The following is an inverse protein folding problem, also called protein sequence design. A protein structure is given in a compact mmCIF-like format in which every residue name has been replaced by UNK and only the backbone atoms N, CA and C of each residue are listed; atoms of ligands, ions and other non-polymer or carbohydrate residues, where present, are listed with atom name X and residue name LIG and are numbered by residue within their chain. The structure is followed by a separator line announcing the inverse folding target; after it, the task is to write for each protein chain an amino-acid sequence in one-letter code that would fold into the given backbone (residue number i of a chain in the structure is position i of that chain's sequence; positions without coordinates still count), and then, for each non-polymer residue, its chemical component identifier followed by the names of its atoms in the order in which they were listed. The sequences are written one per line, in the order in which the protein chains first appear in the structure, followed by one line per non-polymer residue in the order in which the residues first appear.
data_IF_847052885391
#
_entry.id   IF_847052885391
#
_cell.length_a   1.000
_cell.length_b   1.000
_cell.length_c   1.000
_cell.angle_alpha   90.00
_cell.angle_beta   90.00
_cell.angle_gamma   90.00
#
_symmetry.space_group_name_H-M   'P 1'
#
loop_
_entity.id
_entity.type
_entity.pdbx_description
1 polymer ?
#
# COMPACT_ATOMS: atom_id res chain seq x y z
N UNK A 1 -25.81 -0.47 -19.06
CA UNK A 1 -23.87 0.27 -18.49
C UNK A 1 -23.86 -0.78 -17.70
N UNK A 2 -24.42 -1.32 -16.61
CA UNK A 2 -23.18 -1.85 -15.49
C UNK A 2 -22.52 -3.08 -15.86
N UNK A 3 -23.30 -4.00 -16.88
CA UNK A 3 -22.57 -5.14 -17.21
C UNK A 3 -21.06 -4.64 -18.15
N UNK A 4 -21.01 -3.42 -18.51
CA UNK A 4 -19.92 -3.65 -19.43
C UNK A 4 -19.15 -2.95 -18.47
N UNK A 5 -19.30 -1.75 -17.70
CA UNK A 5 -18.19 -1.40 -16.49
C UNK A 5 -17.58 -2.91 -15.72
N UNK A 6 -18.01 -3.69 -15.43
CA UNK A 6 -17.52 -4.88 -14.41
C UNK A 6 -16.87 -5.36 -15.52
N UNK A 7 -17.07 -5.62 -16.69
CA UNK A 7 -16.46 -5.93 -18.01
C UNK A 7 -15.12 -5.31 -17.90
N UNK A 8 -14.67 -3.87 -18.03
CA UNK A 8 -13.79 -3.23 -18.39
C UNK A 8 -13.03 -3.23 -16.94
N UNK A 9 -13.63 -2.78 -15.71
CA UNK A 9 -13.07 -3.14 -14.56
C UNK A 9 -12.24 -4.65 -14.11
N UNK A 10 -12.96 -5.90 -14.83
CA UNK A 10 -12.28 -7.09 -14.43
C UNK A 10 -10.68 -7.17 -15.24
N UNK A 11 -11.22 -6.74 -16.85
CA UNK A 11 -9.40 -6.45 -17.71
C UNK A 11 -8.67 -5.62 -17.31
N UNK A 12 -9.16 -4.70 -16.63
CA UNK A 12 -8.04 -3.46 -16.17
C UNK A 12 -7.14 -4.27 -14.88
N UNK A 13 -7.71 -4.63 -14.14
CA UNK A 13 -7.26 -5.38 -13.05
C UNK A 13 -6.11 -7.11 -13.43
N UNK A 14 -7.17 -7.14 -14.19
CA UNK A 14 -6.18 -8.71 -14.76
C UNK A 14 -5.08 -8.33 -15.23
N UNK A 15 -4.96 -7.47 -16.36
CA UNK A 15 -4.07 -6.93 -16.80
C UNK A 15 -2.69 -6.33 -15.77
N UNK A 16 -2.92 -5.59 -15.24
CA UNK A 16 -2.45 -5.01 -13.83
C UNK A 16 -1.87 -5.83 -13.00
N UNK A 17 -2.62 -7.29 -12.92
CA UNK A 17 -1.92 -8.18 -11.74
C UNK A 17 -1.24 -8.74 -12.75
N UNK A 18 -1.24 -9.08 -13.67
CA UNK A 18 -0.48 -10.08 -14.73
C UNK A 18 0.92 -9.47 -15.09
N UNK A 19 1.20 -7.98 -15.34
CA UNK A 19 1.96 -7.24 -15.02
C UNK A 19 2.87 -7.10 -13.93
N UNK A 20 1.88 -6.73 -12.90
CA UNK A 20 2.96 -6.76 -11.76
C UNK A 20 3.21 -8.27 -11.58
N UNK A 21 2.71 -9.66 -11.47
CA UNK A 21 3.11 -10.64 -11.24
C UNK A 21 4.79 -10.95 -12.27
N UNK A 22 4.51 -10.44 -13.89
CA UNK A 22 5.31 -10.71 -14.44
C UNK A 22 6.62 -9.65 -14.08
N UNK A 23 6.52 -8.54 -13.24
CA UNK A 23 7.85 -7.36 -13.03
C UNK A 23 8.03 -8.02 -12.05
N UNK A 24 7.43 -8.85 -11.00
CA UNK A 24 8.22 -9.12 -9.71
C UNK A 24 8.74 -10.94 -10.31
N UNK A 25 8.44 -11.47 -10.96
CA UNK A 25 9.34 -12.86 -11.47
C UNK A 25 10.35 -12.10 -12.03
N UNK A 26 10.55 -11.27 -12.95
CA UNK A 26 11.63 -10.79 -13.53
C UNK A 26 12.52 -10.09 -12.54
N UNK A 27 11.90 -9.37 -11.54
CA UNK A 27 13.19 -8.85 -10.83
C UNK A 27 13.89 -9.83 -9.97
N UNK A 28 13.01 -10.95 -9.64
CA UNK A 28 13.64 -12.08 -8.85
C UNK A 28 14.43 -13.12 -9.76
N UNK A 29 14.21 -13.09 -11.32
CA UNK A 29 15.25 -13.69 -11.50
C UNK A 29 16.54 -12.84 -11.94
N UNK A 30 16.29 -11.83 -12.42
CA UNK A 30 17.59 -10.54 -12.33
C UNK A 30 18.51 -10.83 -11.01
N UNK A 31 17.64 -10.77 -9.45
CA UNK A 31 18.18 -11.22 -8.38
C UNK A 31 18.76 -12.26 -8.38
N UNK A 32 18.43 -13.08 -9.12
CA UNK A 32 18.97 -14.60 -8.68
C UNK A 32 20.62 -14.97 -9.27
N UNK A 33 20.51 -14.25 -10.63
CA UNK A 33 21.29 -14.37 -11.41
C UNK A 33 22.67 -13.44 -11.27
N UNK A 34 22.24 -12.16 -10.58
CA UNK A 34 23.14 -11.12 -10.60
C UNK A 34 23.11 -10.90 -8.72
N UNK A 35 22.45 -11.60 -7.91
CA UNK A 35 22.51 -10.99 -6.55
C UNK A 35 22.51 -9.49 -6.32
N UNK A 36 22.71 -9.08 -5.04
CA UNK A 36 22.62 -7.52 -4.42
C UNK A 36 23.79 -6.94 -4.86
N UNK A 37 25.14 -7.43 -5.21
CA UNK A 37 26.46 -6.75 -5.32
C UNK A 37 26.18 -7.09 -6.82
N UNK A 38 26.31 -5.95 -7.74
CA UNK A 38 27.10 -5.52 -8.89
C UNK A 38 27.92 -4.46 -8.97
N UNK A 39 28.28 -4.07 -9.89
CA UNK A 39 29.22 -2.99 -10.43
C UNK A 39 28.02 -2.27 -11.52
N UNK A 40 28.52 -0.80 -11.34
CA UNK A 40 27.99 0.33 -12.59
C UNK A 40 27.55 0.06 -13.55
N UNK A 41 28.61 -0.60 -14.52
CA UNK A 41 28.65 -1.34 -15.72
C UNK A 41 27.44 -2.41 -15.91
N UNK A 42 27.18 -3.07 -14.92
CA UNK A 42 26.55 -3.99 -15.29
C UNK A 42 24.92 -3.79 -14.63
N UNK A 43 24.84 -2.54 -13.88
CA UNK A 43 23.92 -2.38 -13.24
C UNK A 43 23.46 -1.50 -14.33
N UNK A 44 24.12 -0.70 -15.34
CA UNK A 44 23.19 -0.22 -16.55
C UNK A 44 22.64 -0.85 -17.90
N UNK A 45 22.91 -2.37 -17.39
CA UNK A 45 22.33 -3.12 -18.58
C UNK A 45 21.42 -4.06 -17.94
N UNK A 46 20.85 -3.49 -16.96
CA UNK A 46 19.80 -4.37 -15.92
C UNK A 46 18.59 -3.47 -16.19
N UNK A 47 17.05 -4.72 -16.14
CA UNK A 47 16.25 -4.00 -16.18
C UNK A 47 15.82 -3.33 -14.60
N UNK A 48 16.63 -3.77 -13.38
CA UNK A 48 16.67 -3.17 -12.41
C UNK A 48 17.68 -3.18 -12.11
N UNK A 49 18.50 -1.46 -12.09
CA UNK A 49 19.71 -1.30 -11.94
C UNK A 49 19.66 -1.08 -10.32
N UNK A 50 19.10 -0.84 -9.21
CA UNK A 50 18.85 -1.05 -7.98
C UNK A 50 18.06 -2.15 -7.09
N UNK A 51 18.65 -2.46 -6.24
CA UNK A 51 17.93 -3.81 -5.39
C UNK A 51 18.40 -3.35 -4.34
N UNK A 52 17.93 -2.16 -3.28
CA UNK A 52 18.05 -2.19 -1.84
C UNK A 52 17.24 -2.98 -1.15
N UNK A 53 16.88 -3.13 0.03
CA UNK A 53 15.91 -3.19 1.00
C UNK A 53 15.01 -2.54 1.03
N UNK A 54 14.98 -1.02 1.06
CA UNK A 54 14.16 -0.23 1.03
C UNK A 54 13.54 -0.71 -0.34
N UNK A 55 13.58 -0.70 -1.53
CA UNK A 55 13.21 -0.88 -2.90
C UNK A 55 12.48 -2.04 -2.74
N UNK A 56 12.87 -3.27 -2.16
CA UNK A 56 12.66 -4.35 -2.32
C UNK A 56 10.99 -4.67 -1.36
N UNK A 57 11.01 -4.09 -0.41
CA UNK A 57 10.10 -3.67 0.42
C UNK A 57 8.95 -2.83 -0.19
N UNK A 58 9.05 -1.88 -1.14
CA UNK A 58 8.40 -0.83 -1.59
C UNK A 58 7.24 -2.01 -2.67
N UNK A 59 6.12 -1.14 -2.42
CA UNK A 59 5.35 -1.56 -2.91
C UNK A 59 4.70 -1.67 -4.59
N UNK A 60 4.69 -2.31 -5.21
CA UNK A 60 4.55 -2.46 -6.90
C UNK A 60 4.20 -1.74 -8.00
N UNK A 61 3.40 -0.93 -7.38
CA UNK A 61 2.79 0.39 -8.42
C UNK A 61 4.22 1.27 -7.92
N UNK A 62 4.75 1.52 -6.90
CA UNK A 62 5.61 2.67 -7.04
C UNK A 62 6.96 2.60 -7.38
N UNK A 63 7.32 0.70 -6.92
CA UNK A 63 8.72 0.32 -7.71
C UNK A 63 8.84 0.20 -9.14
N UNK A 64 7.21 -0.63 -9.65
CA UNK A 64 7.88 -0.92 -10.67
C UNK A 64 7.04 0.39 -11.97
N UNK A 65 6.26 1.48 -11.78
CA UNK A 65 5.26 2.46 -12.05
C UNK A 65 6.52 3.16 -11.59
N UNK A 66 5.79 3.68 -10.71
CA UNK A 66 5.38 5.69 -10.07
C UNK A 66 7.28 5.83 -10.22
N UNK A 67 8.16 5.32 -9.48
CA UNK A 67 9.66 5.63 -9.28
C UNK A 67 9.83 5.74 -10.69
N UNK A 68 10.35 4.57 -11.78
CA UNK A 68 11.38 4.51 -12.85
C UNK A 68 10.58 5.81 -13.90
N UNK A 69 9.08 6.43 -13.62
CA UNK A 69 8.90 7.39 -14.10
C UNK A 69 9.56 8.31 -13.59
N UNK A 70 9.56 9.19 -12.36
CA UNK A 70 10.17 10.21 -11.60
C UNK A 70 11.49 10.02 -11.52
N UNK A 71 12.29 9.09 -11.91
CA UNK A 71 13.76 8.91 -12.02
C UNK A 71 14.07 9.38 -13.98
N UNK A 72 12.76 8.78 -14.69
CA UNK A 72 12.75 9.10 -16.23
C UNK A 72 12.77 10.46 -16.35
N UNK A 73 11.79 10.98 -15.44
CA UNK A 73 11.24 12.49 -15.50
C UNK A 73 12.73 13.75 -14.62
N UNK A 74 13.28 13.30 -13.75
CA UNK A 74 14.54 13.68 -13.59
C UNK A 74 15.18 13.54 -14.56
N UNK A 75 15.98 12.58 -14.94
CA UNK A 75 16.79 12.74 -16.13
C UNK A 75 16.87 13.28 -17.18
N UNK A 76 15.39 13.48 -17.74
CA UNK A 76 14.76 14.34 -18.96
C UNK A 76 14.67 15.80 -18.94
N UNK A 77 14.30 15.95 -17.82
CA UNK A 77 13.83 17.42 -16.80
C UNK A 77 14.59 18.53 -16.37
N UNK A 78 15.61 17.59 -16.11
CA UNK A 78 16.70 18.22 -14.72
C UNK A 78 15.85 19.01 -13.87
N UNK A 79 14.67 17.90 -13.31
CA UNK A 79 13.66 18.90 -11.93
C UNK A 79 14.90 19.46 -10.57
N UNK A 80 15.99 18.53 -10.86
CA UNK A 80 16.76 19.09 -9.72
C UNK A 80 17.40 20.03 -9.61
N UNK A 81 17.61 20.89 -11.15
CA UNK A 81 18.51 21.62 -11.30
C UNK A 81 17.46 23.20 -11.70
N UNK A 82 16.73 22.77 -11.81
CA UNK A 82 15.33 24.02 -11.32
C UNK A 82 15.62 24.83 -10.27
N UNK A 83 15.77 26.18 -10.72
CA UNK A 83 16.10 27.14 -9.31
C UNK A 83 14.86 27.38 -8.79
N UNK A 84 14.98 27.29 -6.88
CA UNK A 84 13.73 27.21 -6.18
C UNK A 84 12.98 25.83 -6.59
N UNK A 85 12.97 24.91 -7.07
CA UNK A 85 12.17 23.20 -6.89
C UNK A 85 13.68 22.88 -5.94
N UNK A 86 12.93 22.71 -4.31
CA UNK A 86 13.64 21.72 -3.27
C UNK A 86 12.41 20.64 -3.07
N UNK A 87 13.20 19.41 -2.60
CA UNK A 87 12.30 18.37 -2.10
C UNK A 87 11.35 18.66 -0.85
N UNK A 88 11.50 19.82 0.44
CA UNK A 88 9.89 19.94 0.50
C UNK A 88 9.21 21.14 0.37
N UNK A 89 9.64 21.39 -0.98
CA UNK A 89 8.36 22.09 -1.86
C UNK A 89 7.73 21.37 -2.52
N UNK A 90 8.38 20.49 -2.88
CA UNK A 90 7.58 19.23 -3.68
C UNK A 90 6.58 18.93 -2.37
N UNK A 91 7.51 18.25 -1.27
CA UNK A 91 6.62 17.39 -0.35
C UNK A 91 5.56 18.59 -0.40
N UNK A 92 5.40 19.78 -0.14
CA UNK A 92 4.37 20.87 0.13
C UNK A 92 3.18 20.85 -0.68
N UNK A 93 3.67 20.54 -2.00
CA UNK A 93 3.08 20.54 -3.22
C UNK A 93 2.05 19.18 -3.12
N UNK A 94 2.65 17.96 -3.11
CA UNK A 94 1.70 16.71 -3.26
C UNK A 94 0.84 17.11 -1.68
N UNK A 95 0.91 17.22 -1.05
CA UNK A 95 0.33 17.52 0.05
C UNK A 95 -0.83 18.37 0.18
N UNK A 96 -0.61 19.65 -1.08
CA UNK A 96 -1.64 20.46 -1.62
C UNK A 96 -2.17 19.47 -2.56
N UNK A 97 -1.97 18.55 -3.69
CA UNK A 97 -2.63 17.64 -4.28
C UNK A 97 -3.53 16.57 -3.60
N UNK A 98 -3.24 16.10 -2.10
CA UNK A 98 -4.18 15.74 -1.11
C UNK A 98 -5.76 16.21 -0.65
N UNK A 99 -5.16 17.34 -0.19
CA UNK A 99 -6.27 18.07 -0.15
C UNK A 99 -7.46 17.93 -1.38
N UNK A 100 -6.87 18.86 -2.66
CA UNK A 100 -7.58 18.85 -3.62
C UNK A 100 -8.25 17.16 -3.90
N UNK A 101 -7.47 16.57 -4.15
CA UNK A 101 -8.51 14.96 -4.02
C UNK A 101 -9.26 14.51 -3.39
N UNK A 102 -8.89 14.47 -1.70
CA UNK A 102 -9.95 14.19 -1.03
C UNK A 102 -11.22 15.02 -1.12
N UNK A 103 -11.54 16.36 -1.70
CA UNK A 103 -12.23 17.25 -1.32
C UNK A 103 -12.83 16.38 -3.27
N UNK A 104 -12.98 16.01 -3.84
CA UNK A 104 -12.93 15.09 -4.97
C UNK A 104 -13.63 13.91 -4.59
N UNK A 105 -12.92 13.24 -3.32
CA UNK A 105 -13.43 11.62 -3.08
C UNK A 105 -14.86 11.65 -2.04
N UNK A 106 -15.42 13.20 -1.95
CA UNK A 106 -16.26 13.28 -0.20
C UNK A 106 -17.76 13.35 -1.96
N UNK A 107 -17.57 13.56 -3.09
CA UNK A 107 -18.36 13.81 -4.25
C UNK A 107 -19.20 12.26 -4.28
N UNK A 108 -20.08 13.10 -4.45
CA UNK A 108 -21.44 12.32 -5.01
C UNK A 108 -21.36 11.24 -6.11
N UNK A 109 -20.83 12.05 -7.26
CA UNK A 109 -20.68 11.44 -8.49
C UNK A 109 -19.43 10.73 -8.40
N UNK A 110 -19.39 9.31 -9.08
CA UNK A 110 -18.52 8.74 -9.06
C UNK A 110 -17.52 8.85 -9.93
N UNK A 111 -17.48 9.83 -11.23
CA UNK A 111 -16.59 10.33 -12.20
C UNK A 111 -15.61 11.50 -11.60
N UNK A 112 -16.31 12.24 -10.72
CA UNK A 112 -15.25 12.77 -9.74
C UNK A 112 -14.78 12.22 -8.87
N UNK A 113 -15.07 11.39 -8.32
CA UNK A 113 -14.16 10.45 -7.31
C UNK A 113 -13.17 9.91 -8.00
N UNK A 114 -13.37 9.25 -9.31
CA UNK A 114 -12.26 8.82 -10.08
C UNK A 114 -11.23 10.07 -10.33
N UNK A 115 -11.43 11.45 -10.59
CA UNK A 115 -10.59 12.00 -10.95
C UNK A 115 -9.65 12.22 -9.67
N UNK A 116 -10.61 12.23 -8.38
CA UNK A 116 -9.49 12.18 -7.22
C UNK A 116 -8.80 11.42 -7.05
N UNK A 117 -8.97 9.96 -7.17
CA UNK A 117 -7.85 9.18 -7.49
C UNK A 117 -6.67 9.29 -8.34
N UNK A 118 -6.97 9.73 -9.93
CA UNK A 118 -5.45 10.16 -10.39
C UNK A 118 -5.09 11.27 -9.50
N UNK A 119 -5.60 12.22 -9.03
CA UNK A 119 -4.80 13.46 -8.34
C UNK A 119 -4.24 12.62 -7.26
N UNK A 120 -4.67 12.24 -6.43
CA UNK A 120 -3.75 10.99 -5.38
C UNK A 120 -2.85 10.19 -6.03
N UNK A 121 -2.92 9.68 -7.22
CA UNK A 121 -1.99 8.96 -7.71
C UNK A 121 -0.90 9.99 -8.55
N UNK A 122 -1.29 11.21 -8.90
CA UNK A 122 -0.09 11.84 -9.00
C UNK A 122 0.59 12.35 -7.72
N UNK A 123 -0.29 12.32 -6.58
CA UNK A 123 0.43 13.30 -5.16
C UNK A 123 1.74 12.17 -4.94
N UNK A 124 1.31 10.78 -4.87
CA UNK A 124 1.99 9.91 -4.69
C UNK A 124 3.29 9.55 -5.76
N UNK A 125 2.91 9.93 -6.92
CA UNK A 125 4.24 10.42 -8.21
C UNK A 125 5.09 11.66 -7.23
N UNK A 126 4.62 12.27 -7.21
CA UNK A 126 5.53 13.61 -6.51
C UNK A 126 6.08 13.53 -5.38
N UNK A 127 5.43 12.85 -3.89
CA UNK A 127 6.26 12.22 -2.53
C UNK A 127 7.70 11.51 -3.52
N UNK A 128 7.64 10.12 -4.40
CA UNK A 128 8.69 9.72 -4.57
C UNK A 128 9.58 10.50 -4.93
N UNK A 129 8.84 11.72 -6.29
CA UNK A 129 9.61 12.64 -6.89
C UNK A 129 10.52 13.51 -5.63
N UNK A 130 10.00 13.59 -4.45
CA UNK A 130 11.04 14.66 -3.88
C UNK A 130 12.38 14.08 -3.23
N UNK A 131 11.88 12.06 -2.89
CA UNK A 131 13.26 11.40 -2.88
C UNK A 131 13.90 11.75 -4.41
N UNK A 132 13.80 11.25 -5.14
CA UNK A 132 14.35 11.79 -6.27
C UNK A 132 15.02 12.75 -6.57
N UNK A 133 14.73 14.28 -6.18
CA UNK A 133 15.66 15.00 -6.22
C UNK A 133 16.24 15.17 -5.03
N UNK A 134 15.74 14.95 -3.91
CA UNK A 134 16.74 14.62 -2.67
C UNK A 134 18.29 13.88 -3.04
N UNK A 135 18.03 12.68 -3.61
CA UNK A 135 19.55 11.91 -4.01
C UNK A 135 20.02 13.12 -5.17
N UNK A 136 19.42 13.36 -6.06
CA UNK A 136 20.39 13.75 -7.21
C UNK A 136 21.21 15.30 -6.69
N UNK A 137 20.42 16.37 -5.76
CA UNK A 137 21.17 17.03 -5.16
C UNK A 137 22.45 16.99 -4.45
N UNK A 138 21.83 15.51 -3.57
CA UNK A 138 23.06 15.37 -2.74
C UNK A 138 23.88 14.30 -3.52
N UNK A 139 24.34 14.33 -4.73
CA UNK A 139 24.94 12.70 -5.24
C UNK A 139 24.83 11.51 -4.91
N UNK A 140 23.73 11.42 -4.08
CA UNK A 140 23.36 9.92 -3.70
C UNK A 140 22.82 9.09 -4.79
N UNK A 141 23.27 7.55 -4.84
CA UNK A 141 22.88 7.02 -5.72
C UNK A 141 22.30 5.45 -4.77
N UNK A 142 22.25 5.91 -4.12
CA UNK A 142 21.87 4.70 -2.67
C UNK A 142 20.21 5.48 -2.63
N UNK A 143 19.41 4.36 -2.29
CA UNK A 143 18.04 4.45 -1.95
C UNK A 143 17.50 3.68 -0.32
N UNK A 144 18.30 5.02 0.63
CA UNK A 144 18.24 4.72 2.03
C UNK A 144 17.94 6.01 2.42
N UNK A 145 16.50 5.78 3.36
CA UNK A 145 15.68 6.83 3.92
C UNK A 145 16.88 7.68 4.74
N UNK A 146 16.58 9.15 4.56
CA UNK A 146 17.55 10.86 5.69
C UNK A 146 17.05 10.58 6.88
N UNK A 147 17.00 9.18 7.87
CA UNK A 147 16.32 9.57 8.72
C UNK A 147 16.97 10.77 9.61
N UNK A 148 16.35 11.03 10.78
CA UNK A 148 16.49 12.24 11.72
C UNK A 148 16.93 13.72 10.14
N UNK A 149 16.88 13.78 9.26
CA UNK A 149 17.22 14.72 8.31
C UNK A 149 15.42 15.67 8.40
N UNK A 150 15.68 17.19 8.41
CA UNK A 150 14.98 18.17 8.36
C UNK A 150 13.41 17.57 7.02
N UNK A 151 14.63 17.09 6.28
CA UNK A 151 13.66 16.84 4.48
C UNK A 151 12.79 15.70 5.02
N UNK A 152 13.44 15.11 5.65
CA UNK A 152 12.25 13.57 5.78
C UNK A 152 11.26 13.86 6.97
N UNK A 153 11.47 14.56 7.74
CA UNK A 153 10.09 14.88 8.33
C UNK A 153 9.70 15.58 8.22
N UNK A 154 9.76 16.87 7.36
CA UNK A 154 8.67 17.64 6.85
C UNK A 154 7.58 16.72 5.33
N UNK A 155 8.45 15.59 4.62
CA UNK A 155 8.10 14.56 3.92
C UNK A 155 7.14 13.73 4.75
N UNK A 156 7.38 13.35 6.02
CA UNK A 156 7.02 12.16 6.79
C UNK A 156 5.20 12.74 7.21
N UNK A 157 5.33 14.19 7.35
CA UNK A 157 4.63 14.60 8.19
C UNK A 157 3.51 15.33 6.95
N UNK A 158 4.50 15.65 6.02
CA UNK A 158 3.16 15.86 4.67
C UNK A 158 2.47 14.69 4.19
N UNK A 159 2.70 13.19 3.96
CA UNK A 159 2.29 11.91 3.90
C UNK A 159 1.37 11.48 4.89
N UNK A 160 1.74 11.76 5.97
CA UNK A 160 1.10 11.13 6.97
C UNK A 160 -0.25 11.75 7.17
N UNK A 161 -0.15 13.23 7.08
CA UNK A 161 -1.01 14.54 6.94
C UNK A 161 -2.32 13.90 5.48
N UNK A 162 -1.73 14.01 4.17
CA UNK A 162 -2.17 13.02 2.94
C UNK A 162 -3.35 12.06 3.58
N UNK A 163 -2.36 11.17 3.94
CA UNK A 163 -3.29 10.10 4.24
C UNK A 163 -4.43 9.87 5.49
N UNK A 164 -4.15 10.86 6.66
CA UNK A 164 -5.03 11.16 7.43
C UNK A 164 -6.52 11.43 6.74
N UNK A 165 -6.16 12.93 5.75
CA UNK A 165 -6.90 13.61 5.18
C UNK A 165 -7.93 12.41 4.11
N UNK A 166 -7.12 11.19 3.12
CA UNK A 166 -7.86 10.51 2.64
C UNK A 166 -8.92 9.65 3.37
N UNK A 167 -8.40 8.96 4.62
CA UNK A 167 -9.33 8.30 5.53
C UNK A 167 -10.76 9.25 5.89
N UNK A 168 -10.50 10.39 6.24
CA UNK A 168 -11.73 11.63 6.69
C UNK A 168 -12.69 11.88 5.51
N UNK A 169 -11.60 12.15 4.59
CA UNK A 169 -12.79 11.81 3.43
C UNK A 169 -13.43 10.61 3.16
N UNK A 170 -13.03 9.53 3.29
CA UNK A 170 -13.60 8.57 3.15
C UNK A 170 -15.07 8.24 4.21
N UNK A 171 -14.57 8.77 5.51
CA UNK A 171 -15.59 8.41 6.37
C UNK A 171 -16.54 9.47 5.87
N UNK A 172 -16.06 10.83 5.53
CA UNK A 172 -16.95 11.82 5.54
C UNK A 172 -17.97 11.17 4.39
N UNK A 173 -17.83 10.69 3.28
CA UNK A 173 -18.26 10.17 2.01
C UNK A 173 -19.40 8.82 2.17
N UNK A 174 -18.60 8.15 3.39
CA UNK A 174 -19.61 6.79 3.61
C UNK A 174 -20.57 7.16 4.57
N UNK A 175 -20.65 8.76 5.45
CA UNK A 175 -21.61 8.72 6.38
C UNK A 175 -22.62 9.86 5.65
N UNK A 176 -22.55 10.56 4.70
CA UNK A 176 -23.10 10.99 3.62
C UNK A 176 -23.70 10.13 2.43
N UNK A 177 -23.32 8.99 2.19
CA UNK A 177 -24.06 7.87 1.33
C UNK A 177 -23.57 6.82 1.91
N UNK A 178 -24.45 5.97 3.27
CA UNK A 178 -24.03 5.33 4.32
C UNK A 178 -24.75 3.81 3.16
N UNK A 179 -23.96 3.13 3.03
CA UNK A 179 -23.68 2.05 1.89
C UNK A 179 -25.08 0.58 2.59
N UNK A 180 -25.87 0.04 1.74
CA UNK A 180 -26.93 -1.08 2.45
C UNK A 180 -25.96 -2.26 2.77
N UNK A 181 -26.68 -2.83 3.68
CA UNK A 181 -26.75 -4.11 4.34
C UNK A 181 -28.13 -4.48 3.95
N UNK A 182 -27.96 -6.48 3.66
CA UNK A 182 -28.68 -6.50 3.86
C UNK A 182 -28.94 -7.66 4.67
N UNK A 183 -30.34 -7.10 5.54
CA UNK A 183 -30.80 -7.72 6.91
C UNK A 183 -31.81 -8.99 6.59
N UNK A 184 -31.32 -10.35 7.26
CA UNK A 184 -32.83 -10.98 7.13
C UNK A 184 -33.68 -10.71 8.14
N UNK A 185 -35.11 -10.33 7.23
CA UNK A 185 -36.31 -10.14 8.01
C UNK A 185 -37.18 -11.46 8.90
N UNK A 186 -36.65 -11.38 10.49
CA UNK A 186 -36.97 -12.04 10.99
C UNK A 186 -39.05 -11.76 11.09
N UNK A 187 -39.96 -12.37 10.73
CA UNK A 187 -41.24 -12.30 11.02
C UNK A 187 -41.77 -12.23 12.28
N UNK A 188 -41.33 -11.45 12.97
CA UNK A 188 -41.72 -11.81 14.89
C UNK A 188 -43.41 -11.57 14.29
N UNK A 189 -44.39 -12.98 13.93
CA UNK A 189 -45.42 -12.61 13.34
C UNK A 189 -45.73 -13.84 14.19
N UNK A 190 -45.15 -14.74 14.65
CA UNK A 190 -45.09 -16.03 14.99
C UNK A 190 -45.51 -16.24 16.62
N UNK A 191 -45.96 -15.46 17.11
CA UNK A 191 -46.08 -15.26 18.63
C UNK A 191 -47.58 -15.50 18.35
N UNK A 192 -48.81 -14.85 17.58
CA UNK A 192 -49.81 -15.12 17.21
C UNK A 192 -50.68 -16.22 16.32
N UNK A 193 -49.52 -17.16 15.51
CA UNK A 193 -50.64 -17.65 14.53
C UNK A 193 -50.37 -18.65 14.53
N UNK A 194 -49.66 -19.52 15.32
CA UNK A 194 -49.02 -20.79 16.20
C UNK A 194 -50.60 -21.49 16.51
N UNK A 195 -51.64 -20.80 16.69
CA UNK A 195 -52.77 -21.38 17.78
C UNK A 195 -54.08 -21.44 16.31
N UNK A 196 -53.44 -21.27 14.98
CA UNK A 196 -54.81 -21.04 13.75
C UNK A 196 -54.07 -21.99 12.66
N UNK A 197 -53.30 -22.54 12.88
CA UNK A 197 -52.73 -23.12 11.24
C UNK A 197 -52.53 -24.66 11.37
N UNK A 198 -53.15 -25.17 12.05
CA UNK A 198 -52.73 -26.55 12.04
C UNK A 198 -53.71 -27.67 11.02
N UNK A 199 -53.87 -26.55 10.05
CA UNK A 199 -54.90 -27.64 8.72
C UNK A 199 -54.40 -27.19 7.21
N UNK A 200 -53.39 -26.89 7.05
CA UNK A 200 -52.44 -26.27 5.29
C UNK A 200 -51.39 -26.86 5.62
N UNK A 201 -50.88 -27.43 4.51
CA UNK A 201 -49.57 -27.87 3.86
C UNK A 201 -48.42 -26.54 3.78
N UNK A 202 -47.92 -25.80 4.86
CA UNK A 202 -46.68 -25.21 4.82
C UNK A 202 -46.26 -24.91 3.63
N UNK A 203 -45.95 -23.88 2.65
CA UNK A 203 -45.16 -23.82 1.61
C UNK A 203 -43.74 -23.83 2.56
N UNK A 204 -42.73 -23.68 1.61
CA UNK A 204 -41.85 -23.58 1.94
C UNK A 204 -41.20 -21.92 2.37
N UNK A 205 -40.94 -21.43 3.56
CA UNK A 205 -41.10 -19.83 3.84
C UNK A 205 -39.89 -19.17 3.40
N UNK A 206 -40.58 -18.73 2.48
CA UNK A 206 -39.45 -17.86 1.60
C UNK A 206 -38.85 -16.49 2.11
N UNK A 207 -37.55 -16.42 2.76
CA UNK A 207 -36.84 -15.75 3.46
C UNK A 207 -36.93 -14.36 3.04
N UNK A 208 -37.28 -13.79 3.33
CA UNK A 208 -37.59 -12.11 3.20
C UNK A 208 -36.59 -11.28 3.56
N UNK A 209 -35.22 -10.81 2.52
CA UNK A 209 -34.69 -9.83 3.15
C UNK A 209 -34.90 -8.66 2.82
N UNK A 210 -34.67 -7.66 3.73
CA UNK A 210 -34.64 -5.89 3.90
C UNK A 210 -33.02 -5.48 2.97
N UNK A 211 -33.40 -4.50 2.51
CA UNK A 211 -31.82 -3.75 2.33
C UNK A 211 -32.09 -2.41 3.85
N UNK A 212 -30.90 -1.95 4.60
CA UNK A 212 -31.16 -1.58 5.89
C UNK A 212 -29.64 -0.75 5.74
N UNK A 213 -29.67 0.68 5.20
CA UNK A 213 -28.23 1.69 5.82
C UNK A 213 -27.85 1.23 6.73
N UNK A 214 -25.80 0.86 6.80
CA UNK A 214 -25.26 0.56 8.15
C UNK A 214 -25.62 1.82 8.63
N UNK A 215 -25.21 1.71 10.36
CA UNK A 215 -25.36 2.40 11.03
C UNK A 215 -24.24 3.27 11.35
N UNK A 216 -24.08 5.02 11.06
CA UNK A 216 -22.86 5.30 11.31
C UNK A 216 -21.99 5.24 11.87
N UNK A 217 -22.18 4.60 13.37
CA UNK A 217 -22.23 4.61 14.64
C UNK A 217 -20.47 3.41 13.87
N UNK A 218 -21.13 2.36 13.08
CA UNK A 218 -20.12 1.44 12.27
C UNK A 218 -19.35 1.48 11.06
N UNK A 219 -19.64 3.04 10.87
CA UNK A 219 -18.43 3.36 9.86
C UNK A 219 -17.95 4.20 10.20
N UNK A 220 -17.61 5.12 11.60
CA UNK A 220 -16.90 5.62 12.17
C UNK A 220 -16.08 4.41 12.73
N UNK A 221 -16.19 3.77 13.51
CA UNK A 221 -15.54 2.46 13.63
C UNK A 221 -14.57 1.94 12.90
N UNK A 222 -15.25 1.35 11.46
CA UNK A 222 -14.41 0.64 10.56
C UNK A 222 -13.69 1.63 10.26
N UNK A 223 -13.54 2.95 9.74
CA UNK A 223 -12.99 3.88 9.08
C UNK A 223 -11.70 4.03 10.50
N UNK A 224 -12.30 4.59 11.76
CA UNK A 224 -11.01 4.61 12.96
C UNK A 224 -10.23 3.49 13.03
N UNK A 225 -10.82 2.19 12.66
CA UNK A 225 -9.74 0.98 12.86
C UNK A 225 -9.05 0.78 11.52
N UNK A 226 -9.44 1.04 10.47
CA UNK A 226 -8.82 1.50 9.01
C UNK A 226 -7.23 1.95 9.09
N UNK A 227 -7.71 3.77 9.54
CA UNK A 227 -6.64 4.35 10.43
C UNK A 227 -5.57 3.71 11.27
N UNK A 228 -6.01 3.48 12.37
CA UNK A 228 -5.23 2.65 12.82
C UNK A 228 -4.07 1.75 12.49
N UNK A 229 -4.52 0.67 11.29
CA UNK A 229 -3.93 -0.04 10.92
C UNK A 229 -2.86 0.56 9.74
N UNK A 230 -3.11 1.63 8.80
CA UNK A 230 -2.19 2.45 8.38
C UNK A 230 -1.09 3.33 9.24
N UNK A 231 -1.35 3.48 10.01
CA UNK A 231 -0.20 3.82 11.08
C UNK A 231 0.43 3.19 11.71
N UNK A 232 0.09 1.83 12.28
CA UNK A 232 0.57 0.82 12.49
C UNK A 232 1.40 0.29 11.06
N UNK A 233 1.07 0.13 10.37
CA UNK A 233 1.34 -0.89 8.73
C UNK A 233 2.72 0.29 8.32
N UNK A 234 2.80 1.84 8.68
CA UNK A 234 4.17 2.53 8.32
C UNK A 234 4.98 2.54 9.66
N UNK A 235 5.01 2.42 10.54
CA UNK A 235 5.60 2.41 11.31
C UNK A 235 6.33 0.97 11.92
N UNK A 236 5.33 -0.15 11.28
CA UNK A 236 5.93 -1.35 11.39
C UNK A 236 6.93 -1.75 10.27
N UNK A 237 6.69 -1.07 9.04
CA UNK A 237 7.34 -1.54 7.75
C UNK A 237 8.51 -0.53 7.77
N UNK A 238 8.53 0.44 8.22
CA UNK A 238 10.01 1.63 8.62
C UNK A 238 10.70 0.60 9.96
N UNK A 239 10.13 -0.18 10.85
CA UNK A 239 11.21 -0.32 11.75
C UNK A 239 11.99 -1.90 10.60
N UNK A 240 11.04 -2.80 10.37
CA UNK A 240 11.55 -3.61 9.20
C UNK A 240 12.65 -3.38 8.59
N UNK A 241 11.91 -2.28 7.36
CA UNK A 241 13.45 -1.82 6.55
C UNK A 241 14.16 -1.51 7.48
N UNK A 242 14.22 -0.26 8.60
CA UNK A 242 16.04 -0.05 9.14
C UNK A 242 16.22 -1.20 9.49
N UNK A 243 15.19 -2.31 10.43
CA UNK A 243 16.14 -3.15 11.06
C UNK A 243 17.32 -4.68 9.83
N UNK A 244 16.47 -4.61 8.25
CA UNK A 244 16.86 -5.30 7.58
C UNK A 244 18.11 -4.45 6.93
N UNK A 245 17.95 -2.72 6.65
CA UNK A 245 18.97 -2.05 5.99
C UNK A 245 20.35 -2.45 6.84
N UNK A 246 20.19 -2.16 8.38
CA UNK A 246 21.26 -1.97 9.13
C UNK A 246 22.13 -3.37 8.74
N UNK A 247 21.24 -4.59 9.16
CA UNK A 247 21.98 -6.09 9.12
C UNK A 247 22.41 -6.17 8.22
N UNK A 248 22.20 -6.44 6.66
CA UNK A 248 22.43 -7.35 5.66
C UNK A 248 22.57 -5.67 4.12
N UNK A 249 22.61 -4.29 4.48
CA UNK A 249 23.02 -3.72 3.49
C UNK A 249 24.63 -2.59 4.16
N UNK A 250 24.81 -2.26 5.30
CA UNK A 250 25.30 -1.83 6.07
C UNK A 250 26.75 -2.55 6.23
N UNK A 251 27.75 -1.97 6.10
CA UNK A 251 29.10 -3.12 6.06
C UNK A 251 29.59 -2.68 7.36
N UNK A 252 29.70 -4.19 7.87
CA UNK A 252 29.77 -4.57 9.38
C UNK A 252 31.18 -4.76 9.64
N UNK A 253 32.00 -4.38 10.17
CA UNK A 253 33.22 -5.17 11.01
C UNK A 253 33.12 -6.28 11.16
N UNK A 254 32.13 -7.14 11.39
CA UNK A 254 31.47 -8.22 12.35
C UNK A 254 31.17 -9.53 11.41
N UNK A 255 31.12 -9.14 10.18
CA UNK A 255 29.97 -9.64 9.26
C UNK A 255 30.77 -9.53 8.32
N UNK A 256 30.87 -10.50 7.23
CA UNK A 256 31.71 -10.85 5.86
C UNK A 256 30.30 -10.00 4.95
N UNK A 257 30.99 -9.16 4.02
CA UNK A 257 30.46 -8.57 2.88
C UNK A 257 29.23 -9.72 2.07
N UNK A 258 30.39 -10.67 1.76
CA UNK A 258 29.47 -11.89 1.15
C UNK A 258 28.53 -12.38 1.87
N UNK A 259 28.79 -12.91 2.79
CA UNK A 259 27.77 -13.18 3.84
C UNK A 259 26.28 -12.92 4.23
N UNK A 260 26.52 -11.20 4.18
CA UNK A 260 25.62 -10.38 3.82
C UNK A 260 25.18 -10.62 2.93
N UNK A 261 25.27 -10.46 1.64
CA UNK A 261 24.75 -10.41 0.62
C UNK A 261 24.07 -11.30 0.26
N UNK A 262 24.93 -12.97 0.56
CA UNK A 262 23.87 -14.06 0.24
C UNK A 262 22.22 -14.51 1.24
N UNK A 263 22.77 -14.13 2.26
CA UNK A 263 21.61 -13.75 2.97
C UNK A 263 20.27 -12.69 2.99
N UNK A 264 20.63 -11.74 1.88
CA UNK A 264 20.00 -10.59 1.36
C UNK A 264 19.74 -11.17 0.14
N UNK A 265 19.67 -12.62 -0.56
CA UNK A 265 19.49 -13.33 -1.50
C UNK A 265 18.67 -14.41 -1.29
N UNK A 266 18.99 -14.96 -0.53
CA UNK A 266 18.13 -16.02 0.22
C UNK A 266 16.35 -15.80 0.18
N UNK A 267 15.71 -16.87 -0.38
CA UNK A 267 14.22 -17.37 -0.68
C UNK A 267 13.67 -16.83 0.58
N UNK A 268 13.45 -16.78 1.30
CA UNK A 268 13.16 -16.89 2.77
C UNK A 268 13.25 -14.91 3.13
N UNK A 269 14.21 -14.19 2.97
CA UNK A 269 14.72 -13.17 2.82
C UNK A 269 13.65 -12.62 1.56
N UNK A 270 13.66 -12.63 0.82
CA UNK A 270 12.73 -12.67 -0.39
C UNK A 270 11.21 -12.66 0.10
N UNK A 271 10.91 -13.74 0.56
CA UNK A 271 9.44 -13.97 0.79
C UNK A 271 8.93 -12.75 1.39
N UNK A 272 9.76 -12.53 2.80
CA UNK A 272 9.35 -11.83 3.74
C UNK A 272 9.22 -10.14 3.39
N UNK A 273 9.99 -9.89 2.29
CA UNK A 273 10.47 -8.53 1.87
C UNK A 273 9.16 -8.10 1.18
N UNK A 274 8.65 -9.33 0.05
CA UNK A 274 7.72 -9.58 -1.18
C UNK A 274 6.03 -9.39 -0.17
N UNK A 275 6.21 -9.98 1.61
CA UNK A 275 4.83 -9.56 1.90
C UNK A 275 4.52 -8.32 2.61
N UNK A 276 5.56 -7.63 2.87
CA UNK A 276 5.36 -6.32 2.86
C UNK A 276 5.58 -5.26 1.69
N UNK A 277 5.89 -5.64 0.42
CA UNK A 277 5.14 -4.85 -0.49
C UNK A 277 3.92 -4.91 -1.29
N UNK A 278 2.92 -5.65 -0.35
CA UNK A 278 1.66 -5.99 -0.37
C UNK A 278 1.02 -5.37 0.92
N UNK A 279 1.96 -5.14 2.12
CA UNK A 279 1.74 -5.02 3.10
C UNK A 279 1.62 -3.54 3.85
N UNK A 280 2.66 -2.84 3.18
CA UNK A 280 2.82 -1.62 3.08
C UNK A 280 1.75 -0.37 3.42
N UNK A 281 1.79 0.48 4.15
CA UNK A 281 1.17 1.73 4.22
C UNK A 281 0.68 2.18 2.79
N UNK A 282 1.69 2.48 1.93
CA UNK A 282 1.34 2.71 0.52
C UNK A 282 0.76 1.68 -0.14
N UNK A 283 0.75 0.47 -0.03
CA UNK A 283 -0.04 -0.55 -0.71
C UNK A 283 -1.61 -0.22 0.08
N UNK A 284 -1.87 -0.20 1.13
CA UNK A 284 -3.12 0.23 1.58
C UNK A 284 -3.89 1.22 0.85
N UNK A 285 -3.36 2.32 0.29
CA UNK A 285 -3.69 3.66 0.05
C UNK A 285 -3.71 3.28 -1.43
N UNK A 286 -3.14 2.25 -2.24
CA UNK A 286 -3.26 2.20 -3.56
C UNK A 286 -4.47 1.26 -3.81
N UNK A 287 -4.96 0.54 -2.97
CA UNK A 287 -6.14 -0.84 -2.58
C UNK A 287 -7.21 0.19 -2.36
N UNK A 288 -7.48 1.48 -1.62
CA UNK A 288 -7.72 2.21 -1.55
C UNK A 288 -8.33 3.46 -2.44
N UNK A 289 -7.40 3.46 -3.64
CA UNK A 289 -7.90 3.89 -5.23
C UNK A 289 -8.37 3.12 -5.50
N UNK A 290 -8.10 2.07 -5.87
CA UNK A 290 -8.66 0.92 -6.64
C UNK A 290 -10.22 0.70 -6.07
N UNK A 291 -10.06 1.26 -4.89
CA UNK A 291 -11.50 0.64 -4.10
C UNK A 291 -12.40 1.85 -4.51
N UNK A 292 -12.07 3.08 -4.30
CA UNK A 292 -12.63 4.13 -5.08
C UNK A 292 -12.60 4.39 -6.29
N UNK A 293 -12.07 3.76 -7.54
CA UNK A 293 -12.26 3.62 -8.69
C UNK A 293 -13.60 2.90 -9.16
N UNK A 294 -13.79 2.01 -8.32
CA UNK A 294 -14.41 1.14 -8.91
C UNK A 294 -15.50 0.63 -8.32
N UNK A 295 -16.16 1.86 -7.37
CA UNK A 295 -16.90 2.10 -5.89
C UNK A 295 -17.52 0.99 -5.17
N UNK A 296 -16.15 0.09 -4.90
CA UNK A 296 -16.20 -0.63 -3.60
C UNK A 296 -15.38 -0.27 -2.46
N UNK A 297 -15.41 1.03 -1.84
CA UNK A 297 -14.41 1.41 -1.06
C UNK A 297 -15.52 0.95 0.51
N UNK A 298 -16.56 0.74 0.23
CA UNK A 298 -17.25 -0.18 1.75
C UNK A 298 -16.53 -2.05 1.50
N UNK A 299 -16.31 -2.30 0.94
CA UNK A 299 -16.35 -4.03 0.89
C UNK A 299 -14.74 -4.16 1.02
N UNK A 300 -13.90 -2.71 0.26
CA UNK A 300 -12.63 -2.46 1.12
C UNK A 300 -12.44 -2.27 2.20
N UNK A 301 -13.33 -1.35 2.94
CA UNK A 301 -13.00 -1.29 4.59
C UNK A 301 -13.40 -2.31 5.27
N UNK A 302 -14.31 -3.22 5.18
CA UNK A 302 -15.06 -4.08 5.55
C UNK A 302 -13.78 -5.41 5.51
N UNK A 303 -13.32 -5.44 4.38
CA UNK A 303 -12.18 -6.51 4.52
C UNK A 303 -10.64 -6.22 5.11
N UNK A 304 -9.89 -4.48 5.08
CA UNK A 304 -9.65 -4.37 5.96
C UNK A 304 -9.99 -4.52 7.58
N UNK A 305 -10.84 -4.35 7.76
CA UNK A 305 -11.29 -4.26 9.29
C UNK A 305 -11.83 -6.24 9.97
N UNK A 306 -12.25 -6.80 8.79
CA UNK A 306 -12.05 -8.08 9.17
C UNK A 306 -10.54 -9.24 9.16
N UNK A 307 -9.87 -8.59 8.12
CA UNK A 307 -8.84 -9.69 7.31
C UNK A 307 -7.52 -9.02 8.05
N UNK A 308 -7.64 -7.68 7.74
CA UNK A 308 -6.63 -6.55 7.82
C UNK A 308 -5.54 -6.50 9.00
N UNK A 309 -6.53 -7.12 10.18
CA UNK A 309 -5.67 -7.41 11.56
C UNK A 309 -5.17 -8.61 11.65
N UNK A 310 -5.00 -9.50 11.24
CA UNK A 310 -4.39 -10.80 11.06
C UNK A 310 -3.78 -11.26 10.06
N UNK A 311 -3.98 -10.47 8.53
CA UNK A 311 -2.75 -10.06 7.65
C UNK A 311 -1.30 -9.28 8.37
N UNK A 312 -1.56 -8.27 9.01
CA UNK A 312 -0.68 -7.33 9.31
C UNK A 312 0.61 -8.06 10.64
N UNK A 313 -0.59 -8.64 11.32
CA UNK A 313 0.02 -9.32 12.77
C UNK A 313 0.78 -11.01 12.16
N UNK A 314 0.58 -11.42 11.39
CA UNK A 314 1.19 -12.62 10.51
C UNK A 314 2.17 -11.98 9.78
N UNK A 315 2.51 -10.76 9.21
CA UNK A 315 3.78 -9.88 8.35
C UNK A 315 4.70 -10.22 9.30
N UNK A 316 4.27 -9.05 10.77
CA UNK A 316 5.19 -9.14 11.66
C UNK A 316 5.89 -9.85 12.13
N UNK A 317 5.08 -11.40 12.58
CA UNK A 317 5.35 -12.51 13.66
C UNK A 317 6.28 -12.81 12.25
N UNK A 318 6.29 -13.31 10.83
CA UNK A 318 6.96 -13.98 10.09
C UNK A 318 8.27 -13.13 10.42
N UNK A 319 8.25 -11.40 9.81
CA UNK A 319 9.21 -10.93 10.04
C UNK A 319 10.32 -11.24 11.05
N UNK A 320 9.69 -10.89 12.17
CA UNK A 320 10.26 -10.69 13.33
C UNK A 320 10.74 -12.04 13.82
N UNK A 321 10.40 -13.35 13.21
CA UNK A 321 11.37 -14.55 13.28
C UNK A 321 12.28 -14.59 12.51
N UNK A 322 12.09 -14.27 11.07
CA UNK A 322 12.81 -14.29 10.37
C UNK A 322 14.17 -13.42 10.32
N UNK A 323 14.15 -12.36 11.29
CA UNK A 323 14.95 -11.10 11.22
C UNK A 323 15.44 -12.36 12.84
N UNK A 324 14.90 -12.72 13.65
CA UNK A 324 15.91 -13.00 14.59
C UNK A 324 16.82 -14.27 14.29
N UNK A 325 16.20 -14.98 13.24
CA UNK A 325 16.93 -16.52 12.89
C UNK A 325 17.85 -15.98 11.50
N UNK A 326 17.83 -14.79 11.11
CA UNK A 326 19.40 -14.24 10.56
C UNK A 326 20.29 -13.40 11.27
N UNK A 327 19.93 -13.05 12.18
CA UNK A 327 20.51 -12.31 13.04
C UNK A 327 21.28 -13.53 13.79
N UNK A 328 20.93 -14.99 14.21
CA UNK A 328 21.64 -16.18 14.99
C UNK A 328 22.41 -16.69 13.96
N UNK A 329 22.06 -16.93 12.78
CA UNK A 329 22.94 -17.35 11.20
C UNK A 329 24.12 -16.28 11.24
N UNK A 330 24.06 -15.31 11.01
CA UNK A 330 24.76 -14.00 10.67
C UNK A 330 26.01 -14.51 11.55
N UNK A 331 25.98 -14.37 13.23
CA UNK A 331 26.68 -14.35 14.43
C UNK A 331 27.04 -15.69 14.57
N UNK A 332 26.56 -17.45 14.29
CA UNK A 332 27.36 -18.24 14.28
C UNK A 332 28.03 -18.34 13.00
N UNK A 333 28.01 -17.91 11.81
CA UNK A 333 29.32 -17.52 10.68
C UNK A 333 30.21 -16.85 11.02
N UNK A 334 29.90 -15.78 12.11
CA UNK A 334 31.41 -15.16 12.74
C UNK A 334 32.06 -15.79 13.46
N UNK A 335 31.60 -16.26 14.36
CA UNK A 335 32.70 -17.96 15.43
C UNK A 335 33.60 -18.32 14.50
#
# INVERSE_FOLDING_TARGET
MAGCEESFGFYFIFVLLTYLLWMDLSFFDELAVYGSNYNSTVASKMMFPVKSVKLRMTEHIDHYINLPLMELSEEKLGISSIPGITPNVISAFHFFCAVISCKFAISEHLAFRRIGCVIYEFRNQLDLLDGVVYRAQAHKKTFVSGWGSSGYLVDAAMDFGGGLLMAFSLGVFLHRFPPLKKVRIRKDVEAGVGLLSEHYPTKPEKTTYSFVHVDRRTITITVLMAVIQVIGRSGFWDHFVRSYHELLELPNPHYPKELQAEVLNYRSTWLVMWLWKISSADAFFQFTLLAMLFDKSWVWLKMVFYIGWFQIAGVIALSQLHLMEVRAYLNAAAL
#
